data_IF_039757624054
#
_entry.id   IF_039757624054
#
_cell.length_a   1.000
_cell.length_b   1.000
_cell.length_c   1.000
_cell.angle_alpha   90.00
_cell.angle_beta   90.00
_cell.angle_gamma   90.00
#
_symmetry.space_group_name_H-M   'P 1'
#
loop_
_entity.id
_entity.type
_entity.pdbx_description
1 polymer ?
#
# COMPACT_ATOMS: atom_id res chain seq x y z
N UNK A 1 -8.73 14.11 -6.29
CA UNK A 1 -7.53 14.87 -6.60
C UNK A 1 -6.51 14.55 -7.07
N UNK A 2 -5.73 15.32 -7.58
CA UNK A 2 -4.67 15.02 -7.80
C UNK A 2 -3.20 15.65 -6.62
N UNK A 3 -2.39 15.05 -6.48
CA UNK A 3 -0.96 15.07 -5.74
C UNK A 3 -1.80 15.75 -4.14
N UNK A 4 -2.75 15.43 -3.64
CA UNK A 4 -3.29 14.85 -2.23
C UNK A 4 -2.02 15.22 -1.31
N UNK A 5 -1.72 16.17 -0.58
CA UNK A 5 -0.55 16.49 0.44
C UNK A 5 -1.05 16.62 2.22
N UNK A 6 -0.33 16.51 2.73
CA UNK A 6 -0.56 16.29 4.49
C UNK A 6 -1.18 17.77 4.68
N UNK A 7 -1.13 18.65 4.20
CA UNK A 7 -1.93 19.68 4.91
C UNK A 7 -3.69 20.31 3.95
N UNK A 8 -4.18 18.92 3.60
CA UNK A 8 -5.25 18.91 2.83
C UNK A 8 -6.07 18.60 4.03
N UNK A 9 -7.44 19.06 4.04
CA UNK A 9 -8.63 18.40 4.77
C UNK A 9 -9.08 17.08 4.48
N UNK A 10 -9.01 16.11 5.15
CA UNK A 10 -9.35 14.43 4.75
C UNK A 10 -10.82 14.41 4.87
N UNK A 11 -10.86 13.82 3.74
CA UNK A 11 -12.46 13.44 3.08
C UNK A 11 -12.64 11.81 3.43
N UNK A 12 -12.79 11.28 4.80
CA UNK A 12 -12.88 9.75 4.75
C UNK A 12 -14.10 9.39 4.30
N UNK A 13 -14.60 8.19 3.47
CA UNK A 13 -15.21 7.66 2.95
C UNK A 13 -15.99 6.50 3.68
N UNK A 14 -15.19 5.78 4.20
CA UNK A 14 -15.71 4.52 5.12
C UNK A 14 -15.63 4.44 6.06
N UNK A 15 -16.14 3.73 7.44
CA UNK A 15 -15.95 3.59 8.40
C UNK A 15 -14.18 3.44 9.49
N UNK A 16 -13.58 2.60 8.55
CA UNK A 16 -12.28 2.59 8.24
C UNK A 16 -11.23 3.73 8.26
N UNK A 17 -11.96 4.47 7.13
CA UNK A 17 -10.51 6.09 7.16
C UNK A 17 -11.33 6.99 8.34
N UNK A 18 -12.66 7.12 7.99
CA UNK A 18 -13.15 7.83 9.60
C UNK A 18 -12.02 7.13 11.17
N UNK A 19 -11.98 6.38 11.32
CA UNK A 19 -11.45 5.75 12.85
C UNK A 19 -9.88 6.13 12.68
N UNK A 20 -9.57 6.03 11.51
CA UNK A 20 -7.71 6.08 10.56
C UNK A 20 -8.08 7.89 10.82
N UNK A 21 -8.65 8.56 10.64
CA UNK A 21 -8.55 10.04 10.73
C UNK A 21 -8.97 11.05 12.14
N UNK A 22 -9.62 9.45 12.92
CA UNK A 22 -9.70 10.45 14.40
C UNK A 22 -8.73 9.50 15.38
N UNK A 23 -7.85 8.49 14.83
CA UNK A 23 -6.95 8.06 15.16
C UNK A 23 -5.91 9.60 15.38
N UNK A 24 -5.89 9.96 14.40
CA UNK A 24 -5.03 11.11 14.50
C UNK A 24 -4.94 12.35 14.96
N UNK A 25 -6.12 12.64 15.76
CA UNK A 25 -6.41 13.67 16.43
C UNK A 25 -6.08 12.85 17.79
N UNK A 26 -7.04 12.45 17.87
CA UNK A 26 -6.14 11.78 19.01
C UNK A 26 -4.87 11.69 19.27
N UNK A 27 -3.95 11.16 18.90
CA UNK A 27 -2.65 11.01 18.29
C UNK A 27 -1.79 12.06 18.97
N UNK A 28 -2.70 13.46 18.64
CA UNK A 28 -1.86 14.48 17.89
C UNK A 28 -2.40 15.21 20.22
N UNK A 29 -3.71 15.05 20.63
CA UNK A 29 -3.61 15.44 22.09
C UNK A 29 -2.40 14.79 22.85
N UNK A 30 -2.17 13.41 22.64
CA UNK A 30 -0.84 13.33 23.75
C UNK A 30 0.93 13.97 23.14
N UNK A 31 0.62 14.77 22.37
CA UNK A 31 1.85 14.86 21.69
C UNK A 31 2.52 16.41 22.82
N UNK A 32 3.66 16.00 23.55
CA UNK A 32 4.20 16.45 24.74
C UNK A 32 5.28 16.48 24.63
N UNK A 33 6.47 17.29 24.97
CA UNK A 33 7.99 16.84 25.71
C UNK A 33 8.65 16.05 25.89
N UNK A 34 7.69 15.07 26.77
CA UNK A 34 8.00 13.74 27.29
C UNK A 34 7.40 12.55 26.54
N UNK A 35 6.57 12.69 25.56
CA UNK A 35 6.19 12.17 24.43
C UNK A 35 5.72 12.64 22.83
N UNK A 36 6.79 11.54 22.26
CA UNK A 36 6.27 12.13 20.65
C UNK A 36 5.53 11.65 19.75
N UNK A 37 5.29 12.07 19.38
CA UNK A 37 4.49 11.61 17.95
C UNK A 37 4.45 11.85 17.15
N UNK A 38 4.43 10.72 15.79
CA UNK A 38 4.55 11.35 14.32
C UNK A 38 3.67 10.56 14.08
N UNK A 39 2.25 11.18 12.83
CA UNK A 39 2.08 10.16 11.99
C UNK A 39 2.58 9.91 10.59
N UNK A 40 2.37 8.45 10.07
CA UNK A 40 2.54 8.18 8.77
C UNK A 40 1.31 7.69 8.19
N UNK A 41 1.01 8.07 6.67
CA UNK A 41 -0.40 8.11 6.19
C UNK A 41 0.40 7.13 4.71
N UNK A 42 0.51 5.95 4.69
CA UNK A 42 1.38 5.18 4.10
C UNK A 42 0.40 4.43 2.83
N UNK A 43 1.09 4.72 1.43
CA UNK A 43 0.09 4.02 -0.06
C UNK A 43 -0.05 2.53 0.35
N UNK A 44 -0.78 2.12 -0.36
CA UNK A 44 -0.81 0.67 -0.50
C UNK A 44 0.49 -0.49 -0.67
N UNK A 45 0.76 -0.47 0.56
CA UNK A 45 2.47 -1.30 0.31
C UNK A 45 2.25 -2.70 -0.10
N UNK A 46 3.14 -2.77 -0.99
CA UNK A 46 3.59 -3.98 -1.76
C UNK A 46 4.87 -4.74 -2.17
N UNK A 47 4.56 -5.50 -2.55
CA UNK A 47 5.88 -6.71 -2.50
C UNK A 47 5.63 -8.02 -1.24
N UNK A 48 6.74 -8.83 -1.05
CA UNK A 48 6.64 -9.98 -0.12
C UNK A 48 7.43 -9.32 1.26
N UNK A 49 6.63 -9.77 2.07
CA UNK A 49 6.73 -9.66 3.44
C UNK A 49 6.27 -11.49 4.83
N UNK A 50 7.06 -11.07 5.39
CA UNK A 50 7.04 -12.70 6.55
C UNK A 50 5.68 -12.58 6.83
N UNK A 51 4.78 -11.31 7.31
CA UNK A 51 3.54 -11.14 7.54
C UNK A 51 2.81 -10.80 5.82
N UNK A 52 2.30 -12.00 4.71
CA UNK A 52 2.22 -11.53 4.00
C UNK A 52 0.70 -11.03 3.91
N UNK A 53 -0.14 -9.63 3.06
CA UNK A 53 -1.00 -9.90 2.44
C UNK A 53 -1.21 -9.73 0.95
N UNK A 54 -2.21 -10.61 0.61
CA UNK A 54 -2.27 -10.94 -0.87
C UNK A 54 -4.07 -10.20 -1.48
N UNK A 55 -4.30 -9.64 -0.44
CA UNK A 55 -5.91 -8.71 -1.26
C UNK A 55 -5.55 -7.29 -1.18
N UNK A 56 -3.89 -6.43 -1.06
CA UNK A 56 -3.92 -5.67 -1.97
C UNK A 56 -3.45 -5.79 -3.25
N UNK A 57 -3.94 -4.63 -4.14
CA UNK A 57 -4.05 -4.60 -5.49
C UNK A 57 -2.50 -4.96 -5.94
N UNK A 58 -1.35 -4.65 -6.35
CA UNK A 58 -0.40 -5.38 -6.56
C UNK A 58 -0.44 -6.90 -6.30
N UNK A 59 -0.10 -7.13 -5.49
CA UNK A 59 -0.20 -8.74 -4.40
C UNK A 59 -1.07 -9.15 -5.28
N UNK A 60 -2.49 -8.74 -5.01
CA UNK A 60 -3.56 -9.56 -5.18
C UNK A 60 -3.34 -10.00 -7.16
N UNK A 61 -3.30 -9.26 -7.64
CA UNK A 61 -2.72 -9.30 -9.34
C UNK A 61 -1.38 -9.91 -9.55
N UNK A 62 -0.61 -9.52 -9.27
CA UNK A 62 0.97 -10.72 -8.95
C UNK A 62 0.72 -12.40 -9.09
N UNK A 63 -0.51 -12.30 -7.82
CA UNK A 63 -1.04 -14.07 -7.25
C UNK A 63 -1.67 -14.40 -8.15
N UNK A 64 -2.38 -13.81 -8.93
CA UNK A 64 -3.00 -14.15 -10.08
C UNK A 64 -2.70 -14.57 -10.96
N UNK A 65 -2.10 -13.79 -11.81
CA UNK A 65 -1.20 -13.53 -12.82
C UNK A 65 0.10 -14.66 -12.87
N UNK A 66 0.90 -14.92 -11.61
CA UNK A 66 1.51 -16.51 -11.14
C UNK A 66 1.15 -17.68 -11.37
N UNK A 67 -0.16 -17.91 -10.82
CA UNK A 67 -0.65 -19.37 -10.62
C UNK A 67 -1.77 -19.40 -11.35
N UNK A 68 -2.79 -18.58 -11.92
CA UNK A 68 -3.74 -18.75 -13.06
C UNK A 68 -3.57 -18.06 -14.57
N UNK A 69 -2.45 -17.48 -14.50
CA UNK A 69 -2.10 -16.72 -16.20
C UNK A 69 -2.95 -16.05 -16.71
N UNK A 70 -3.92 -15.21 -15.56
CA UNK A 70 -4.98 -14.80 -15.51
C UNK A 70 -5.40 -13.21 -14.76
N UNK A 71 -5.55 -12.14 -14.95
CA UNK A 71 -5.91 -10.88 -14.09
C UNK A 71 -7.04 -10.64 -14.84
N UNK A 72 -8.33 -10.56 -13.61
CA UNK A 72 -9.28 -9.47 -13.64
C UNK A 72 -9.02 -8.05 -13.00
N UNK A 73 -9.54 -7.48 -14.26
CA UNK A 73 -9.11 -5.92 -13.57
C UNK A 73 -10.58 -5.08 -13.50
N UNK A 74 -10.70 -4.57 -12.24
CA UNK A 74 -11.92 -3.86 -11.89
C UNK A 74 -12.18 -2.80 -12.03
N UNK A 75 -12.65 -1.73 -13.20
CA UNK A 75 -12.47 -0.95 -13.55
C UNK A 75 -11.16 -0.25 -14.71
N UNK A 76 -10.09 -0.12 -14.09
CA UNK A 76 -8.46 0.45 -14.70
C UNK A 76 -8.22 2.19 -14.54
N UNK A 77 -9.06 3.00 -14.64
CA UNK A 77 -8.96 4.41 -14.51
C UNK A 77 -7.92 4.71 -13.21
N UNK A 78 -8.73 3.90 -12.05
CA UNK A 78 -8.82 4.50 -10.86
C UNK A 78 -7.23 4.42 -10.61
N UNK A 79 -6.83 5.69 -10.00
CA UNK A 79 -5.43 5.70 -9.63
C UNK A 79 -5.60 5.42 -7.95
N UNK A 80 -3.98 4.26 -7.80
CA UNK A 80 -3.67 3.57 -6.56
C UNK A 80 -2.23 3.84 -5.81
N UNK A 81 -1.72 4.69 -5.47
CA UNK A 81 -0.34 4.55 -4.93
C UNK A 81 0.07 3.57 -4.13
N UNK A 82 1.25 3.26 -4.74
CA UNK A 82 2.27 2.21 -4.27
C UNK A 82 3.63 2.50 -3.14
N UNK A 83 3.32 1.91 -2.49
CA UNK A 83 4.84 2.14 -1.82
C UNK A 83 5.67 0.66 -1.81
N UNK A 84 6.45 0.15 -1.61
CA UNK A 84 7.19 -0.97 -1.89
C UNK A 84 7.42 -1.48 -0.39
N UNK A 85 7.60 -2.82 0.15
CA UNK A 85 7.52 -2.69 1.91
C UNK A 85 8.76 -2.66 2.03
N UNK A 86 10.04 -2.33 1.51
CA UNK A 86 11.14 -2.28 1.75
C UNK A 86 11.37 -0.59 2.46
N UNK A 87 10.78 -0.12 0.84
CA UNK A 87 10.66 1.42 1.24
C UNK A 87 10.16 2.28 2.44
N UNK A 88 8.80 1.22 2.78
CA UNK A 88 8.10 1.68 3.88
C UNK A 88 8.66 1.46 5.42
N UNK A 89 9.31 0.24 5.14
CA UNK A 89 10.24 -0.21 6.42
C UNK A 89 11.66 0.59 6.56
N UNK A 90 11.92 1.78 5.29
CA UNK A 90 13.15 2.53 5.71
C UNK A 90 12.33 3.84 6.08
N UNK A 91 10.75 4.37 5.20
CA UNK A 91 10.39 5.03 6.11
C UNK A 91 10.22 5.23 7.71
N UNK A 92 10.00 4.22 8.27
CA UNK A 92 9.75 3.79 9.59
C UNK A 92 11.85 4.04 10.41
N UNK A 93 12.65 3.57 9.68
CA UNK A 93 13.62 3.74 10.26
C UNK A 93 14.49 5.12 9.99
N UNK A 94 13.89 5.96 9.21
CA UNK A 94 14.52 6.90 8.82
C UNK A 94 13.60 8.05 10.03
N UNK A 95 12.19 8.06 10.29
CA UNK A 95 11.56 8.62 11.58
C UNK A 95 12.40 8.39 12.98
N UNK A 96 12.38 6.50 13.33
CA UNK A 96 13.12 6.27 14.41
C UNK A 96 14.47 7.38 14.91
N UNK A 97 15.16 7.44 14.15
CA UNK A 97 16.38 7.97 13.74
C UNK A 97 16.20 9.13 13.42
N UNK A 98 15.79 10.11 13.22
CA UNK A 98 15.32 11.32 13.26
C UNK A 98 15.02 12.20 14.61
N UNK A 99 15.61 13.66 15.05
CA UNK A 99 15.71 14.47 15.81
C UNK A 99 14.32 14.89 16.16
N UNK A 100 13.96 14.40 17.68
CA UNK A 100 12.59 15.00 18.01
C UNK A 100 11.91 16.54 17.27
N UNK A 101 12.84 17.57 17.67
CA UNK A 101 12.44 18.34 17.09
C UNK A 101 12.13 18.61 15.35
N UNK A 102 12.39 17.94 14.78
CA UNK A 102 11.97 17.41 13.20
C UNK A 102 10.67 16.67 13.08
N UNK A 103 10.33 15.77 14.01
CA UNK A 103 9.16 15.09 13.58
C UNK A 103 8.06 14.88 14.73
N UNK A 104 7.79 15.97 15.58
CA UNK A 104 7.02 15.71 16.34
C UNK A 104 5.93 16.70 16.39
N UNK A 105 4.91 16.03 16.39
CA UNK A 105 3.52 16.15 16.25
C UNK A 105 3.16 16.00 14.71
N UNK A 106 4.39 15.88 13.62
CA UNK A 106 3.96 15.68 12.07
C UNK A 106 3.69 15.11 11.74
N UNK A 107 2.80 14.98 10.35
CA UNK A 107 2.30 13.89 9.44
C UNK A 107 2.83 14.20 8.22
N UNK A 108 3.24 12.86 7.78
CA UNK A 108 4.08 12.47 6.60
C UNK A 108 2.99 11.18 6.11
N UNK A 109 3.09 11.86 4.50
CA UNK A 109 2.82 10.82 3.63
C UNK A 109 3.99 9.77 3.15
N UNK A 110 3.69 8.87 2.83
CA UNK A 110 4.48 7.36 2.37
C UNK A 110 3.68 6.41 1.09
N UNK A 111 4.81 7.70 0.04
CA UNK A 111 4.00 6.66 -0.89
C UNK A 111 5.56 6.67 -1.91
N UNK A 112 5.19 6.00 -3.71
CA UNK A 112 6.05 6.49 -4.34
C UNK A 112 5.41 6.43 -5.62
N UNK A 113 4.94 4.90 -6.76
CA UNK A 113 4.19 5.08 -7.64
C UNK A 113 2.69 5.59 -7.26
N UNK A 114 1.86 6.27 -8.25
CA UNK A 114 0.71 6.31 -8.39
C UNK A 114 0.51 6.23 -9.92
N UNK A 115 -0.21 4.97 -10.19
CA UNK A 115 -0.44 3.91 -11.15
C UNK A 115 -2.30 4.16 -11.21
N UNK A 116 -2.41 3.56 -12.37
CA UNK A 116 -4.12 3.41 -12.64
C UNK A 116 -4.41 1.79 -12.51
N UNK A 117 -4.88 1.03 -11.93
CA UNK A 117 -5.08 -0.22 -11.66
C UNK A 117 -4.48 -0.89 -13.22
N UNK A 118 -4.91 -0.50 -14.17
CA UNK A 118 -4.57 -0.87 -15.86
C UNK A 118 -3.31 -0.59 -15.97
N UNK A 119 -2.38 0.52 -15.62
CA UNK A 119 -1.26 0.39 -15.50
C UNK A 119 0.09 -0.54 -14.96
N UNK A 120 -1.02 -1.21 -13.55
CA UNK A 120 -0.73 -1.67 -12.60
C UNK A 120 -0.78 -3.22 -12.93
N UNK A 121 -1.89 -3.66 -13.85
CA UNK A 121 -1.92 -5.04 -14.42
C UNK A 121 -1.14 -5.26 -15.59
N UNK A 122 -0.62 -3.87 -16.26
CA UNK A 122 0.25 -4.39 -17.76
C UNK A 122 1.51 -4.23 -17.06
N UNK A 123 1.79 -3.76 -15.81
CA UNK A 123 3.15 -3.72 -15.56
C UNK A 123 3.55 -5.30 -14.88
N UNK A 124 2.48 -5.85 -13.54
CA UNK A 124 2.83 -6.87 -13.31
C UNK A 124 2.49 -8.18 -14.47
N UNK A 125 1.64 -8.18 -15.52
CA UNK A 125 1.93 -9.11 -16.69
C UNK A 125 3.14 -8.91 -17.34
N UNK A 126 3.92 -7.91 -17.61
CA UNK A 126 5.01 -7.81 -18.39
C UNK A 126 6.17 -8.24 -17.51
N UNK A 127 5.98 -8.47 -16.19
CA UNK A 127 6.70 -8.97 -15.27
C UNK A 127 6.54 -10.19 -14.74
N UNK A 128 5.35 -10.92 -15.04
CA UNK A 128 5.00 -12.05 -14.72
C UNK A 128 5.70 -13.30 -16.60
N UNK A 129 4.96 -12.40 -17.29
CA UNK A 129 4.90 -13.15 -18.84
C UNK A 129 4.23 -13.26 -19.50
N UNK A 130 4.50 -12.91 -21.24
CA UNK A 130 3.62 -12.74 -22.09
C UNK A 130 2.11 -13.04 -22.55
N UNK A 131 2.15 -14.86 -21.72
CA UNK A 131 0.74 -15.29 -21.65
C UNK A 131 0.11 -14.91 -20.79
N UNK A 132 0.23 -14.11 -19.65
CA UNK A 132 -0.71 -13.42 -18.74
C UNK A 132 -1.88 -13.06 -19.68
N UNK A 133 -3.80 -12.92 -19.66
CA UNK A 133 -4.60 -12.83 -19.96
C UNK A 133 -4.64 -11.14 -18.86
N UNK A 134 -5.18 -10.48 -19.57
CA UNK A 134 -5.90 -9.42 -18.91
C UNK A 134 -7.62 -9.11 -19.22
N UNK A 135 -8.37 -9.22 -18.66
CA UNK A 135 -9.82 -9.64 -18.49
C UNK A 135 -9.93 -8.09 -18.09
N UNK A 136 -10.48 -7.62 -18.30
CA UNK A 136 -11.27 -6.10 -18.06
C UNK A 136 -12.90 -6.24 -17.85
N UNK A 137 -13.19 -5.79 -16.46
CA UNK A 137 -15.00 -5.56 -15.79
C UNK A 137 -15.17 -4.38 -15.50
N UNK A 138 -16.28 -4.27 -15.33
CA UNK A 138 -16.90 -3.09 -14.81
C UNK A 138 -16.91 -2.80 -13.39
N UNK A 139 -16.27 -1.70 -12.71
CA UNK A 139 -16.42 -1.57 -11.40
C UNK A 139 -17.20 -0.49 -10.65
N UNK A 140 -17.80 -0.65 -10.14
CA UNK A 140 -18.58 0.66 -8.65
C UNK A 140 -17.61 1.22 -8.09
N UNK A 141 -16.26 1.15 -8.38
CA UNK A 141 -15.13 1.27 -6.92
C UNK A 141 -14.35 2.86 -7.49
N UNK A 142 -15.39 4.10 -7.70
CA UNK A 142 -15.26 5.35 -7.94
C UNK A 142 -14.12 5.89 -6.86
N UNK A 143 -13.44 5.33 -5.88
CA UNK A 143 -12.34 5.74 -5.65
C UNK A 143 -11.15 6.22 -6.11
N UNK A 144 -10.40 7.15 -6.34
CA UNK A 144 -8.98 7.46 -7.29
C UNK A 144 -8.21 8.64 -6.65
N UNK A 145 -7.18 8.48 -6.04
CA UNK A 145 -6.40 9.29 -5.03
C UNK A 145 -4.95 9.32 -5.99
N UNK A 146 -4.28 10.32 -5.45
CA UNK A 146 -2.78 10.62 -6.26
C UNK A 146 -2.35 11.46 -5.05
N UNK A 147 -1.51 10.86 -4.56
CA UNK A 147 -0.65 11.34 -3.29
C UNK A 147 1.10 11.96 -3.55
N UNK A 148 1.05 12.96 -2.42
CA UNK A 148 2.25 13.71 -2.50
C UNK A 148 3.02 12.93 -1.71
N UNK A 149 4.30 12.90 -1.83
CA UNK A 149 5.45 11.92 -0.47
C UNK A 149 6.66 13.26 -0.33
N UNK A 150 6.91 14.69 -0.89
CA UNK A 150 7.35 15.48 -1.15
C UNK A 150 8.19 16.09 0.10
N UNK A 151 7.11 15.58 1.36
CA UNK A 151 7.29 16.36 2.37
C UNK A 151 8.16 15.73 3.05
N UNK A 152 7.97 14.53 2.99
CA UNK A 152 9.12 13.76 4.00
C UNK A 152 10.56 13.37 3.47
N UNK A 153 10.05 13.83 1.80
CA UNK A 153 11.69 13.93 1.21
C UNK A 153 12.00 15.07 1.49
N UNK A 154 11.81 16.37 1.69
CA UNK A 154 12.34 17.64 1.95
C UNK A 154 12.55 17.66 3.15
N UNK A 155 11.88 17.10 4.41
CA UNK A 155 11.95 17.38 5.52
C UNK A 155 13.16 16.29 6.18
N UNK A 156 13.07 14.76 5.47
CA UNK A 156 13.79 14.03 6.32
C UNK A 156 14.62 13.21 5.35
N UNK A 157 14.48 13.49 3.56
CA UNK A 157 15.27 13.48 2.85
C UNK A 157 15.15 11.91 2.19
N UNK A 158 14.25 11.45 2.75
CA UNK A 158 13.57 10.01 2.50
C UNK A 158 13.16 9.92 0.99
N UNK A 159 13.89 9.26 0.48
CA UNK A 159 13.32 8.88 -1.06
C UNK A 159 13.21 7.41 -1.47
N UNK A 160 12.12 7.15 -1.98
CA UNK A 160 11.39 5.42 -2.12
C UNK A 160 12.38 5.26 -3.39
N UNK A 161 13.02 3.85 -3.46
CA UNK A 161 13.85 3.53 -4.54
C UNK A 161 13.29 2.12 -5.27
N UNK A 162 12.56 0.99 -4.40
CA UNK A 162 11.64 0.35 -5.32
C UNK A 162 10.86 0.56 -5.70
N UNK A 163 10.25 -0.34 -7.43
CA UNK A 163 9.06 0.45 -8.00
C UNK A 163 8.28 -0.82 -8.19
N UNK A 164 7.24 -0.94 -8.35
CA UNK A 164 6.12 -1.78 -8.54
C UNK A 164 6.21 -2.88 -9.01
N UNK A 165 7.12 -2.51 -9.89
CA UNK A 165 7.71 -4.23 -11.10
C UNK A 165 9.01 -4.71 -9.83
N UNK A 166 9.98 -4.05 -8.71
CA UNK A 166 10.04 -5.03 -7.85
C UNK A 166 9.62 -5.70 -6.99
N UNK A 167 8.30 -5.24 -6.76
CA UNK A 167 7.57 -5.82 -5.31
C UNK A 167 6.94 -7.02 -6.52
N UNK A 168 6.65 -6.90 -7.81
CA UNK A 168 6.38 -8.17 -8.52
C UNK A 168 7.25 -9.63 -8.61
N UNK A 169 8.24 -8.93 -8.91
CA UNK A 169 9.81 -9.85 -8.65
C UNK A 169 10.06 -10.25 -7.40
N UNK A 170 9.98 -9.85 -6.64
CA UNK A 170 10.24 -10.09 -4.95
C UNK A 170 8.87 -11.20 -4.90
N UNK A 171 7.49 -10.89 -5.46
CA UNK A 171 6.72 -11.83 -4.79
C UNK A 171 6.83 -13.28 -5.73
N UNK A 172 7.11 -12.95 -7.20
CA UNK A 172 7.42 -14.57 -7.74
C UNK A 172 7.97 -14.83 -7.43
N UNK A 173 9.52 -14.30 -6.93
CA UNK A 173 10.73 -14.88 -5.75
C UNK A 173 9.81 -16.05 -5.34
N UNK A 174 9.47 -14.97 -4.41
CA UNK A 174 8.66 -16.02 -2.96
C UNK A 174 7.62 -17.05 -3.69
N UNK A 175 7.19 -17.00 -4.47
CA UNK A 175 5.95 -18.49 -5.38
C UNK A 175 7.14 -19.15 -5.59
N UNK A 176 7.84 -18.58 -5.93
CA UNK A 176 8.51 -20.05 -6.82
C UNK A 176 9.93 -20.86 -5.84
N UNK A 177 9.94 -19.94 -4.49
CA UNK A 177 11.02 -20.71 -3.22
C UNK A 177 9.77 -21.49 -2.37
N UNK A 178 8.44 -21.37 -2.80
CA UNK A 178 7.46 -21.52 -1.98
C UNK A 178 7.38 -21.03 -0.73
N UNK A 179 7.34 -19.71 -0.23
CA UNK A 179 7.41 -18.94 0.85
C UNK A 179 6.08 -18.87 1.25
N UNK A 180 4.97 -18.89 0.06
CA UNK A 180 3.64 -18.32 0.18
C UNK A 180 3.03 -19.53 -0.22
N UNK A 181 2.32 -20.78 0.72
CA UNK A 181 2.30 -21.48 0.33
C UNK A 181 0.27 -21.43 0.24
N UNK A 182 -0.62 -21.96 -0.75
CA UNK A 182 -1.73 -22.43 -0.76
C UNK A 182 -2.00 -20.56 -0.43
N UNK A 183 -1.30 -19.84 -1.81
CA UNK A 183 -1.25 -18.21 -1.70
C UNK A 183 -3.22 -18.05 -2.52
N UNK A 184 -3.71 -19.00 -3.03
CA UNK A 184 -4.76 -18.53 -3.60
C UNK A 184 -5.84 -19.07 -2.49
N UNK A 185 -5.54 -19.47 -1.87
CA UNK A 185 -6.89 -20.26 -0.85
C UNK A 185 -6.94 -19.99 0.97
N UNK A 186 -5.34 -19.77 1.09
CA UNK A 186 -5.59 -19.82 2.42
C UNK A 186 -6.08 -18.13 3.19
N UNK A 187 -6.87 -18.36 3.97
CA UNK A 187 -7.15 -17.11 4.60
C UNK A 187 -6.49 -16.16 5.01
N UNK A 188 -5.38 -16.61 5.49
CA UNK A 188 -4.14 -16.09 6.61
C UNK A 188 -3.73 -14.93 5.58
N UNK A 189 -4.04 -14.70 3.78
CA UNK A 189 -3.09 -13.83 3.65
C UNK A 189 -4.60 -12.92 3.26
N UNK A 190 -5.77 -13.04 3.54
CA UNK A 190 -6.73 -12.32 3.05
C UNK A 190 -7.42 -11.33 4.12
N UNK A 191 -7.55 -10.45 4.66
CA UNK A 191 -7.69 -9.72 5.62
C UNK A 191 -9.39 -9.87 5.74
N UNK A 192 -10.14 -9.73 5.26
CA UNK A 192 -11.43 -10.11 5.56
C UNK A 192 -12.09 -11.40 5.54
N UNK A 193 -11.53 -12.27 5.25
CA UNK A 193 -11.66 -13.91 4.61
C UNK A 193 -11.41 -14.25 6.22
N UNK A 194 -9.99 -13.78 6.85
CA UNK A 194 -9.16 -14.01 8.12
C UNK A 194 -10.81 -13.56 9.14
N UNK A 195 -10.85 -12.71 9.26
CA UNK A 195 -11.90 -11.40 9.94
C UNK A 195 -13.59 -12.62 9.89
N UNK A 196 -13.91 -13.08 8.96
CA UNK A 196 -14.84 -13.73 8.93
C UNK A 196 -14.92 -15.14 9.58
N UNK A 197 -13.42 -15.57 9.39
CA UNK A 197 -13.04 -16.77 9.70
C UNK A 197 -13.22 -17.13 11.25
N UNK A 198 -12.64 -15.84 11.74
CA UNK A 198 -12.57 -15.70 13.75
C UNK A 198 -13.97 -15.08 13.91
N UNK A 199 -15.34 -15.06 13.41
CA UNK A 199 -16.30 -14.82 13.45
C UNK A 199 -16.62 -13.17 14.18
N UNK A 200 -15.40 -12.12 13.49
CA UNK A 200 -15.16 -10.79 14.04
C UNK A 200 -16.24 -9.84 12.99
N UNK A 201 -16.56 -10.21 12.21
CA UNK A 201 -17.31 -9.54 10.98
C UNK A 201 -18.72 -10.62 10.61
#
# INVERSE_FOLDING_TARGET
EPNVHEEMELEPLTDYSIFKADCEKILAEYQSDDFTTTTIRPATVCGYSPRQRLDVVVNILTNLAYHKREISIFGGDQLRPNIHIADMVEVYMVLLMSPKDKIAGKIYNAGYENHSVKDIAETVKNSVGPDVKLVTTHSDDNRSYHISSNKIKVELGFEAKHTIRDAVEDLCDAFDKNLLPDSLSDEMYFNIKRMQGLNLV
#
